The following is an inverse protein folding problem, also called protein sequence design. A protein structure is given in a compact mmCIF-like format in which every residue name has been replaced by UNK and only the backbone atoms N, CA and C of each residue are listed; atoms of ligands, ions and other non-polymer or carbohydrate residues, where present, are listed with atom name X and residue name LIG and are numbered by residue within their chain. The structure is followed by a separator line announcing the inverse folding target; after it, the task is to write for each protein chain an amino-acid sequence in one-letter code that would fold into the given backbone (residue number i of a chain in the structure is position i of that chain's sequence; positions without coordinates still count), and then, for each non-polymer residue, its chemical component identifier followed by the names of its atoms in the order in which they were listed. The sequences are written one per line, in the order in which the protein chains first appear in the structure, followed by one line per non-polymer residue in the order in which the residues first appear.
data_IF_716185236647
#
_entry.id   IF_716185236647
#
_cell.length_a   1.000
_cell.length_b   1.000
_cell.length_c   1.000
_cell.angle_alpha   90.00
_cell.angle_beta   90.00
_cell.angle_gamma   90.00
#
_symmetry.space_group_name_H-M   'P 1'
#
loop_
_entity.id
_entity.type
_entity.pdbx_description
1 polymer ?
#
# COMPACT_ATOMS: atom_id res chain seq x y z
N UNK A 1 16.18 16.79 -29.65
CA UNK A 1 14.32 17.37 -29.61
C UNK A 1 14.21 16.50 -28.71
N UNK A 2 13.50 16.33 -27.83
CA UNK A 2 12.73 15.49 -26.99
C UNK A 2 11.20 15.18 -27.60
N UNK A 3 11.43 14.02 -27.80
CA UNK A 3 10.07 13.35 -28.67
C UNK A 3 8.76 13.34 -27.07
N UNK A 4 8.00 13.90 -27.11
CA UNK A 4 7.05 13.85 -26.36
C UNK A 4 6.71 12.58 -26.14
N UNK A 5 6.31 12.07 -24.52
CA UNK A 5 5.76 10.55 -24.22
C UNK A 5 4.79 10.07 -25.10
N UNK A 6 3.42 11.52 -25.35
CA UNK A 6 2.97 10.79 -26.15
C UNK A 6 3.09 10.15 -27.32
N UNK A 7 3.51 11.35 -28.24
CA UNK A 7 3.97 10.99 -29.48
C UNK A 7 4.51 9.73 -29.56
N UNK A 8 5.52 9.52 -28.66
CA UNK A 8 6.57 8.00 -29.06
C UNK A 8 5.38 6.88 -28.08
N UNK A 9 4.39 6.92 -27.79
CA UNK A 9 3.33 6.00 -27.16
C UNK A 9 2.30 5.88 -28.64
N UNK A 10 1.91 6.90 -29.37
CA UNK A 10 1.38 6.84 -30.41
C UNK A 10 2.15 6.42 -31.90
N UNK A 11 3.32 6.02 -31.79
CA UNK A 11 4.37 5.27 -32.53
C UNK A 11 4.48 3.95 -32.28
N UNK A 12 4.54 3.72 -30.98
CA UNK A 12 4.05 2.26 -30.42
C UNK A 12 3.42 1.72 -30.94
N UNK A 13 1.91 2.50 -30.83
CA UNK A 13 0.54 1.69 -31.23
C UNK A 13 0.69 1.41 -32.44
N UNK A 14 1.14 2.19 -33.36
CA UNK A 14 1.23 1.82 -34.91
C UNK A 14 1.92 0.94 -35.36
N UNK A 15 2.65 0.30 -34.49
CA UNK A 15 3.31 -0.81 -34.86
C UNK A 15 4.93 -0.27 -35.31
N UNK A 16 5.58 1.49 -35.56
CA UNK A 16 6.47 1.43 -35.71
C UNK A 16 7.74 0.96 -35.23
N UNK A 17 8.91 0.68 -35.71
CA UNK A 17 9.65 0.87 -34.97
C UNK A 17 10.85 1.62 -34.39
N UNK A 18 10.65 2.05 -32.46
CA UNK A 18 11.24 2.71 -32.31
C UNK A 18 13.02 2.29 -31.53
N UNK A 19 13.40 3.14 -31.79
CA UNK A 19 14.49 3.07 -31.45
C UNK A 19 15.07 2.94 -30.12
N UNK A 20 15.85 1.65 -29.72
CA UNK A 20 16.09 1.71 -28.54
C UNK A 20 16.01 2.51 -27.12
N UNK A 21 17.08 3.82 -28.03
CA UNK A 21 17.26 4.97 -26.92
C UNK A 21 16.32 5.78 -26.78
N UNK A 22 15.10 6.23 -27.76
CA UNK A 22 13.45 6.51 -27.32
C UNK A 22 13.34 5.55 -26.32
N UNK A 23 13.29 4.40 -26.15
CA UNK A 23 12.24 3.61 -25.64
C UNK A 23 13.12 3.31 -24.35
N UNK A 24 14.25 3.31 -23.79
CA UNK A 24 15.13 3.37 -22.89
C UNK A 24 14.48 5.16 -22.07
N UNK A 25 14.61 5.85 -23.06
CA UNK A 25 14.12 6.90 -22.13
C UNK A 25 12.80 7.07 -21.76
N UNK A 26 11.99 6.57 -22.64
CA UNK A 26 10.55 6.10 -21.58
C UNK A 26 10.23 5.50 -20.66
N UNK A 27 11.04 4.16 -20.67
CA UNK A 27 10.95 3.35 -19.55
C UNK A 27 11.86 4.13 -18.40
N UNK A 28 12.96 5.06 -18.64
CA UNK A 28 13.66 5.68 -17.02
C UNK A 28 12.49 6.78 -16.90
N UNK A 29 12.18 7.92 -17.51
CA UNK A 29 10.87 8.76 -17.34
C UNK A 29 9.57 8.37 -16.34
N UNK A 30 9.34 7.02 -16.95
CA UNK A 30 8.07 6.20 -15.89
C UNK A 30 8.81 5.35 -14.80
N UNK A 31 10.03 5.11 -14.75
CA UNK A 31 10.74 4.12 -14.05
C UNK A 31 11.32 5.34 -12.13
N UNK A 32 11.00 6.52 -12.69
CA UNK A 32 12.49 7.60 -11.69
C UNK A 32 11.10 7.60 -10.62
N UNK A 33 9.57 8.40 -10.93
CA UNK A 33 8.83 8.82 -9.95
C UNK A 33 8.68 7.89 -9.28
N UNK A 34 8.39 6.61 -9.84
CA UNK A 34 7.77 5.25 -9.20
C UNK A 34 9.05 4.51 -8.16
N UNK A 35 10.67 4.73 -8.50
CA UNK A 35 11.79 4.73 -7.37
C UNK A 35 11.86 5.36 -6.49
N UNK A 36 11.45 6.74 -6.82
CA UNK A 36 11.42 7.56 -5.47
C UNK A 36 10.46 7.43 -4.79
N UNK A 37 9.05 7.22 -5.07
CA UNK A 37 7.92 7.31 -4.30
C UNK A 37 8.09 5.47 -3.10
N UNK A 38 9.38 4.66 -4.15
CA UNK A 38 9.43 3.47 -3.71
C UNK A 38 10.40 3.59 -2.10
N UNK A 39 11.40 4.52 -2.41
CA UNK A 39 12.44 5.11 -1.20
C UNK A 39 11.57 5.72 -0.21
N UNK A 40 10.87 6.44 -0.50
CA UNK A 40 10.11 7.41 0.76
C UNK A 40 9.44 6.25 1.19
N UNK A 41 8.47 5.78 0.45
CA UNK A 41 8.18 4.48 1.47
C UNK A 41 8.96 3.59 2.31
N UNK A 42 9.71 3.29 1.75
CA UNK A 42 11.22 2.13 2.75
C UNK A 42 11.60 3.09 3.36
N UNK A 43 11.29 4.38 3.22
CA UNK A 43 12.51 5.25 4.36
C UNK A 43 10.75 5.29 6.14
N UNK A 44 10.16 5.52 5.36
CA UNK A 44 8.83 5.63 6.15
C UNK A 44 8.74 3.96 7.11
N UNK A 45 9.21 2.97 6.53
CA UNK A 45 8.74 1.52 7.07
C UNK A 45 10.00 1.70 8.19
N UNK A 46 11.38 2.56 7.43
CA UNK A 46 12.10 2.19 9.17
C UNK A 46 12.32 3.36 9.74
N UNK A 47 11.82 4.24 10.11
CA UNK A 47 10.57 5.45 10.89
C UNK A 47 9.88 4.67 11.80
N UNK A 48 9.06 3.78 10.93
CA UNK A 48 8.02 3.40 12.04
C UNK A 48 8.35 2.36 12.99
N UNK A 49 9.71 1.10 12.12
CA UNK A 49 10.25 0.01 12.79
C UNK A 49 11.09 0.82 14.25
N UNK A 50 11.69 1.91 13.91
CA UNK A 50 12.51 2.97 15.08
C UNK A 50 11.60 3.53 16.45
N UNK A 51 10.38 4.26 15.72
CA UNK A 51 9.49 4.46 16.59
C UNK A 51 8.91 3.06 17.23
N UNK A 52 8.51 1.95 17.06
CA UNK A 52 7.98 1.23 17.93
C UNK A 52 9.43 0.59 18.77
N UNK A 53 10.47 0.42 17.97
CA UNK A 53 11.65 0.40 18.83
C UNK A 53 11.47 0.71 20.39
N UNK A 54 11.18 2.31 20.05
CA UNK A 54 11.31 3.28 21.60
C UNK A 54 10.04 2.49 22.33
N UNK A 55 9.38 1.72 21.81
CA UNK A 55 8.49 1.61 22.87
C UNK A 55 8.26 0.54 23.62
N UNK A 56 9.63 -0.64 23.19
CA UNK A 56 10.08 -1.45 23.76
C UNK A 56 10.52 -2.95 23.25
N UNK A 57 11.07 -3.79 23.90
CA UNK A 57 11.33 -4.85 23.16
C UNK A 57 10.42 -6.13 22.94
N UNK A 58 9.27 -6.02 23.55
CA UNK A 58 8.08 -6.72 23.73
C UNK A 58 7.45 -5.95 22.66
N UNK A 59 7.03 -4.76 22.45
CA UNK A 59 6.32 -4.41 21.15
C UNK A 59 6.75 -4.84 19.56
N UNK A 60 8.02 -4.58 19.97
CA UNK A 60 8.76 -5.39 18.47
C UNK A 60 8.91 -6.50 18.08
N UNK A 61 8.59 -7.41 19.40
CA UNK A 61 8.83 -8.81 18.78
C UNK A 61 7.11 -9.04 18.37
N UNK A 62 6.60 -8.99 19.03
CA UNK A 62 4.67 -8.80 19.06
C UNK A 62 4.66 -8.70 17.65
N UNK A 63 4.94 -7.36 16.81
CA UNK A 63 4.93 -7.17 15.49
C UNK A 63 5.89 -8.23 14.57
N UNK A 64 7.10 -8.32 14.84
CA UNK A 64 7.71 -9.46 14.51
C UNK A 64 7.17 -10.95 14.18
N UNK A 65 6.60 -11.51 15.04
CA UNK A 65 6.12 -12.56 14.90
C UNK A 65 4.91 -12.57 14.01
N UNK A 66 4.33 -11.45 13.85
CA UNK A 66 3.18 -12.18 12.80
C UNK A 66 3.21 -11.20 11.58
N UNK A 67 4.74 -10.19 11.38
CA UNK A 67 5.23 -9.94 10.13
C UNK A 67 5.38 -10.44 8.91
N UNK A 68 5.50 -11.77 9.04
CA UNK A 68 5.71 -13.01 7.47
C UNK A 68 4.54 -13.27 7.17
N UNK A 69 3.39 -13.22 8.40
CA UNK A 69 1.76 -13.59 8.04
C UNK A 69 1.34 -12.37 7.28
N UNK A 70 1.46 -11.01 7.70
CA UNK A 70 0.92 -9.90 7.06
C UNK A 70 1.85 -9.35 5.70
N UNK A 71 2.96 -9.88 5.52
CA UNK A 71 3.82 -9.75 4.43
C UNK A 71 3.04 -10.50 3.04
N UNK A 72 2.65 -12.08 3.76
CA UNK A 72 2.63 -12.93 2.51
C UNK A 72 1.25 -12.84 2.22
N UNK A 73 0.06 -12.38 3.11
CA UNK A 73 -1.35 -11.66 3.31
C UNK A 73 -1.68 -10.59 1.49
N UNK A 74 -0.86 -9.66 2.32
CA UNK A 74 -0.34 -8.26 1.59
C UNK A 74 0.04 -8.76 0.09
N UNK A 75 1.16 -9.69 -0.03
CA UNK A 75 1.72 -10.18 -1.46
C UNK A 75 0.42 -10.92 -2.25
N UNK A 76 0.22 -11.93 -2.00
CA UNK A 76 -1.26 -12.99 -2.29
C UNK A 76 -2.34 -11.36 -3.00
N UNK A 77 -2.81 -10.59 -2.12
CA UNK A 77 -4.08 -9.62 -2.34
C UNK A 77 -3.18 -8.85 -3.12
N UNK A 78 -1.97 -7.57 -3.43
CA UNK A 78 -1.67 -7.26 -4.06
C UNK A 78 -1.81 -8.07 -5.46
N UNK A 79 -1.41 -9.38 -5.48
CA UNK A 79 -1.85 -10.01 -7.37
C UNK A 79 -3.11 -9.46 -7.47
N UNK A 80 -3.83 -9.71 -7.03
CA UNK A 80 -5.46 -9.98 -7.32
C UNK A 80 -5.55 -8.27 -8.18
N UNK A 81 -5.25 -7.31 -6.95
CA UNK A 81 -5.39 -5.65 -8.03
C UNK A 81 -4.15 -5.85 -9.10
N UNK A 82 -3.15 -5.67 -9.04
CA UNK A 82 -2.33 -5.93 -10.26
C UNK A 82 -2.98 -6.50 -11.57
N UNK A 83 -3.20 -7.85 -11.10
CA UNK A 83 -4.09 -8.41 -12.33
C UNK A 83 -4.85 -7.64 -13.20
N UNK A 84 -5.87 -7.00 -12.42
CA UNK A 84 -6.86 -6.03 -12.75
C UNK A 84 -6.68 -5.08 -14.01
N UNK A 85 -5.52 -4.35 -13.47
CA UNK A 85 -4.93 -3.05 -13.70
C UNK A 85 -3.47 -3.07 -15.12
N UNK A 86 -3.01 -4.64 -15.43
CA UNK A 86 -3.07 -5.27 -16.64
C UNK A 86 -3.93 -5.42 -17.65
N UNK A 87 -5.27 -6.08 -17.35
CA UNK A 87 -6.34 -5.79 -18.08
C UNK A 87 -6.68 -4.20 -18.68
N UNK A 88 -6.53 -3.36 -18.05
CA UNK A 88 -7.25 -2.12 -17.99
C UNK A 88 -5.99 -1.51 -18.43
N UNK A 89 -4.75 -2.05 -18.50
CA UNK A 89 -3.55 -1.24 -19.21
C UNK A 89 -3.79 -1.96 -20.85
N UNK A 90 -3.87 -3.20 -21.25
CA UNK A 90 -4.28 -3.75 -22.16
C UNK A 90 -5.73 -3.25 -23.15
N UNK A 91 -6.51 -2.90 -22.67
CA UNK A 91 -8.05 -2.30 -22.86
C UNK A 91 -7.53 -0.51 -23.72
N UNK A 92 -7.04 -0.18 -22.59
CA UNK A 92 -6.16 1.39 -22.99
C UNK A 92 -5.33 1.00 -24.31
N UNK A 93 -4.52 0.39 -23.91
CA UNK A 93 -3.75 0.22 -25.54
C UNK A 93 -4.52 -0.19 -26.92
N UNK A 94 -5.23 -1.04 -26.62
CA UNK A 94 -5.95 -1.26 -27.73
C UNK A 94 -7.12 -0.20 -28.37
N UNK A 95 -6.72 1.11 -27.53
CA UNK A 95 -8.09 2.37 -27.40
C UNK A 95 -9.47 1.72 -27.38
N UNK A 96 -9.98 0.46 -26.38
CA UNK A 96 -11.25 0.30 -26.03
C UNK A 96 -11.13 1.22 -24.45
N UNK A 97 -11.61 2.02 -24.42
CA UNK A 97 -11.76 2.84 -23.26
C UNK A 97 -13.31 2.32 -22.14
N UNK A 98 -14.30 2.31 -23.00
CA UNK A 98 -15.15 1.70 -22.25
C UNK A 98 -15.19 0.42 -21.44
N UNK A 99 -14.36 -0.63 -22.19
CA UNK A 99 -13.95 -1.71 -21.95
C UNK A 99 -12.77 -1.45 -21.03
N UNK A 100 -12.18 -1.29 -20.32
CA UNK A 100 -11.30 -0.23 -19.82
C UNK A 100 -12.28 0.08 -18.41
N UNK A 101 -12.88 1.15 -18.70
CA UNK A 101 -13.83 1.62 -17.52
C UNK A 101 -14.54 0.01 -16.88
N UNK A 102 -15.65 -0.49 -17.49
CA UNK A 102 -15.99 -1.57 -16.81
C UNK A 102 -15.07 -2.93 -16.16
N UNK A 103 -13.51 -2.85 -16.81
CA UNK A 103 -12.87 -3.50 -15.53
C UNK A 103 -12.79 -2.57 -14.55
N UNK A 104 -12.32 -1.81 -14.63
CA UNK A 104 -12.09 -0.95 -13.36
C UNK A 104 -13.54 -1.26 -12.37
N UNK A 105 -14.78 -0.78 -13.27
CA UNK A 105 -15.79 -0.59 -12.02
C UNK A 105 -16.15 -2.81 -11.10
N UNK A 106 -15.81 -3.77 -12.23
CA UNK A 106 -16.00 -4.71 -11.79
C UNK A 106 -14.91 -4.75 -10.37
N UNK A 107 -13.64 -4.60 -11.26
CA UNK A 107 -12.22 -4.74 -9.80
C UNK A 107 -12.77 -4.30 -8.65
N UNK A 108 -13.12 -2.60 -8.90
CA UNK A 108 -13.65 -2.27 -7.59
C UNK A 108 -14.59 -3.14 -6.49
N UNK A 109 -15.85 -3.73 -7.33
CA UNK A 109 -16.51 -4.21 -6.80
C UNK A 109 -15.70 -5.67 -5.96
N UNK A 110 -15.19 -6.13 -7.16
CA UNK A 110 -14.33 -7.43 -6.43
C UNK A 110 -13.42 -7.43 -5.47
N UNK A 111 -12.27 -6.32 -5.46
CA UNK A 111 -11.84 -6.05 -4.37
C UNK A 111 -11.81 -5.92 -3.22
N UNK A 112 -13.28 -5.04 -3.08
CA UNK A 112 -13.38 -4.65 -1.90
C UNK A 112 -14.40 -6.30 -1.28
N UNK A 113 -15.12 -6.99 -2.16
CA UNK A 113 -15.37 -8.27 -0.97
C UNK A 113 -14.58 -9.06 -0.90
N UNK A 114 -13.49 -8.91 -1.80
CA UNK A 114 -11.82 -9.94 -1.53
C UNK A 114 -11.27 -8.80 -0.07
N UNK A 115 -11.16 -8.00 0.25
CA UNK A 115 -10.69 -6.85 0.76
C UNK A 115 -11.54 -7.47 2.19
N UNK A 116 -12.71 -7.53 2.17
CA UNK A 116 -14.01 -7.76 3.42
C UNK A 116 -13.46 -9.04 3.69
N UNK A 117 -13.80 -10.10 2.88
CA UNK A 117 -13.27 -11.48 2.97
C UNK A 117 -12.26 -11.92 3.76
N UNK A 118 -11.01 -11.41 3.56
CA UNK A 118 -9.23 -11.21 3.48
C UNK A 118 -9.58 -10.92 4.83
N UNK A 119 -10.42 -9.70 5.89
CA UNK A 119 -10.41 -8.83 6.86
C UNK A 119 -11.08 -9.78 7.68
N UNK A 120 -11.79 -10.27 7.82
CA UNK A 120 -12.80 -11.68 8.28
C UNK A 120 -12.59 -12.72 8.48
N UNK A 121 -11.56 -13.12 7.84
CA UNK A 121 -10.57 -14.26 8.06
C UNK A 121 -9.77 -13.71 9.16
N UNK A 122 -8.91 -13.12 8.78
CA UNK A 122 -7.63 -12.30 9.39
C UNK A 122 -7.96 -12.39 10.58
N UNK A 123 -8.89 -11.27 11.58
CA UNK A 123 -9.31 -11.50 12.71
C UNK A 123 -10.37 -12.55 12.92
N UNK A 124 -10.58 -13.70 12.17
CA UNK A 124 -11.14 -14.88 12.92
C UNK A 124 -10.27 -15.55 13.28
N UNK A 125 -8.86 -15.66 12.72
CA UNK A 125 -7.42 -16.06 12.90
C UNK A 125 -6.51 -15.58 14.08
N UNK A 126 -6.89 -14.21 14.29
CA UNK A 126 -5.84 -13.50 15.40
C UNK A 126 -5.55 -13.76 16.46
N UNK A 127 -6.58 -14.31 17.38
CA UNK A 127 -6.58 -14.77 18.51
C UNK A 127 -5.48 -16.24 18.02
N UNK A 128 -5.52 -17.24 17.44
CA UNK A 128 -4.54 -18.39 17.39
C UNK A 128 -3.28 -18.35 16.58
N UNK A 129 -3.05 -17.11 15.48
CA UNK A 129 -1.97 -17.12 14.89
C UNK A 129 -0.89 -17.02 15.35
N UNK A 130 -0.49 -16.03 16.43
CA UNK A 130 0.74 -16.37 17.36
C UNK A 130 1.21 -17.13 17.81
N UNK A 131 0.24 -17.88 18.61
CA UNK A 131 -0.17 -19.19 19.03
C UNK A 131 0.62 -20.46 18.20
N UNK A 132 0.02 -20.35 17.06
CA UNK A 132 0.60 -21.48 16.14
C UNK A 132 2.13 -20.81 15.40
N UNK A 133 2.37 -19.89 15.67
CA UNK A 133 3.71 -19.04 15.35
C UNK A 133 4.53 -19.46 16.15
N UNK A 134 4.59 -20.14 17.37
CA UNK A 134 5.28 -20.55 18.59
C UNK A 134 5.81 -19.06 19.33
N UNK A 135 5.09 -18.05 19.78
CA UNK A 135 4.44 -16.73 20.30
C UNK A 135 4.46 -17.41 21.59
N UNK A 136 5.59 -16.34 22.44
CA UNK A 136 5.56 -16.81 24.27
C UNK A 136 3.81 -16.12 24.66
N UNK A 137 3.09 -17.04 25.64
CA UNK A 137 2.26 -16.64 25.88
C UNK A 137 2.15 -14.81 26.59
N UNK A 138 3.40 -13.79 26.50
CA UNK A 138 2.86 -12.94 27.18
C UNK A 138 3.46 -11.93 25.88
N UNK A 139 3.29 -12.04 25.00
CA UNK A 139 3.05 -11.72 23.82
C UNK A 139 1.93 -12.02 22.46
N UNK A 140 1.17 -13.00 22.95
CA UNK A 140 0.38 -13.34 22.38
C UNK A 140 -0.91 -12.43 21.98
N UNK A 141 -0.88 -11.26 23.06
CA UNK A 141 -2.22 -10.83 23.40
C UNK A 141 -2.05 -9.50 22.17
N UNK A 142 -0.84 -8.56 22.58
CA UNK A 142 -0.32 -7.72 21.67
C UNK A 142 0.11 -7.80 19.88
N UNK A 143 0.49 -9.40 19.75
CA UNK A 143 0.63 -9.85 18.67
C UNK A 143 -0.70 -10.04 17.92
N UNK A 144 -2.32 -10.37 18.51
CA UNK A 144 -3.09 -10.64 18.23
C UNK A 144 -3.65 -9.18 18.08
N UNK A 145 -3.92 -8.33 18.81
CA UNK A 145 -4.57 -7.34 18.77
C UNK A 145 -4.09 -6.44 17.55
N UNK A 146 -2.38 -6.62 17.15
CA UNK A 146 -1.87 -5.94 16.07
C UNK A 146 -2.81 -6.19 14.71
N UNK A 147 -2.24 -7.88 14.87
CA UNK A 147 -2.49 -8.42 13.64
C UNK A 147 -4.42 -8.18 13.02
N UNK A 148 -5.12 -8.32 14.11
CA UNK A 148 -7.11 -8.31 14.16
C UNK A 148 -6.93 -6.57 12.89
N UNK A 149 -5.86 -5.62 14.18
CA UNK A 149 -6.54 -4.11 13.17
C UNK A 149 -5.55 -3.99 11.74
N UNK A 150 -4.48 -4.88 11.84
CA UNK A 150 -3.87 -5.02 10.51
C UNK A 150 -5.04 -5.15 9.80
N UNK A 151 -5.28 -6.51 10.18
CA UNK A 151 -6.45 -7.21 8.88
C UNK A 151 -7.57 -6.46 8.69
N UNK A 152 -8.66 -5.77 9.74
CA UNK A 152 -9.45 -4.78 9.51
C UNK A 152 -9.10 -3.46 8.21
N UNK A 153 -7.84 -3.33 8.36
CA UNK A 153 -7.76 -2.08 7.56
C UNK A 153 -7.50 -2.90 5.73
N UNK A 154 -7.29 -4.25 5.77
CA UNK A 154 -7.07 -5.06 4.72
C UNK A 154 -8.46 -3.79 3.25
N UNK A 155 -9.72 -4.11 3.56
CA UNK A 155 -10.59 -3.52 2.54
C UNK A 155 -10.19 -1.93 1.75
N UNK A 156 -9.43 -1.43 2.84
CA UNK A 156 -8.98 -0.14 2.27
C UNK A 156 -7.65 -0.32 1.78
N UNK A 157 -7.02 -0.90 1.93
CA UNK A 157 -5.92 -1.10 1.18
C UNK A 157 -6.23 -1.83 -0.34
N UNK A 158 -7.00 -3.08 0.00
CA UNK A 158 -7.26 -3.54 -1.65
C UNK A 158 -7.48 -1.94 -2.28
N UNK A 159 -8.68 -1.17 -1.98
CA UNK A 159 -9.30 -0.07 -2.59
C UNK A 159 -8.54 0.91 -3.43
N UNK A 160 -7.37 1.38 -2.47
CA UNK A 160 -6.32 1.91 -2.42
C UNK A 160 -5.02 1.58 -3.56
N UNK A 161 -4.77 0.26 -3.21
CA UNK A 161 -3.88 -0.49 -4.02
C UNK A 161 -4.53 -0.66 -5.48
N UNK A 162 -5.94 -0.78 -5.69
CA UNK A 162 -6.68 -0.77 -7.20
C UNK A 162 -6.27 0.28 -7.83
N UNK A 163 -6.84 1.24 -7.44
CA UNK A 163 -7.02 3.03 -7.94
C UNK A 163 -5.66 3.51 -7.80
N UNK A 164 -4.25 3.16 -7.13
CA UNK A 164 -3.34 3.47 -7.73
C UNK A 164 -2.61 2.71 -8.67
N UNK A 165 -3.06 1.37 -8.94
CA UNK A 165 -2.32 0.70 -10.07
C UNK A 165 -2.98 1.04 -11.44
N UNK A 166 -4.06 1.51 -11.00
CA UNK A 166 -5.10 1.55 -12.26
C UNK A 166 -4.90 2.99 -12.40
N UNK A 167 -4.60 4.17 -12.31
CA UNK A 167 -3.76 5.11 -12.10
C UNK A 167 -2.58 5.22 -13.08
N UNK A 168 -1.59 4.37 -13.05
CA UNK A 168 -0.62 4.16 -13.19
C UNK A 168 -0.32 3.31 -14.62
N UNK A 169 -1.64 2.50 -14.57
CA UNK A 169 -1.78 1.52 -16.25
C UNK A 169 -2.20 2.77 -17.13
N UNK A 170 -3.25 3.93 -16.61
CA UNK A 170 -3.40 5.06 -17.68
C UNK A 170 -2.12 6.23 -17.68
N UNK A 171 -0.93 6.31 -17.31
CA UNK A 171 0.13 6.74 -17.72
C UNK A 171 0.24 7.85 -16.49
N UNK A 172 -0.72 8.22 -15.71
CA UNK A 172 -0.78 8.74 -14.51
C UNK A 172 0.15 7.97 -13.11
N UNK A 173 1.39 8.40 -13.33
CA UNK A 173 2.15 7.74 -11.81
C UNK A 173 2.45 8.97 -10.60
N UNK A 174 2.02 10.27 -11.18
CA UNK A 174 2.28 11.31 -10.56
C UNK A 174 1.36 11.32 -9.30
N UNK A 175 -0.13 10.67 -9.57
CA UNK A 175 -1.10 11.38 -8.62
C UNK A 175 -0.76 10.17 -7.47
N UNK A 176 -1.44 8.87 -8.25
CA UNK A 176 -0.53 8.01 -6.72
C UNK A 176 0.96 8.20 -6.05
N UNK A 177 1.64 8.71 -6.87
CA UNK A 177 3.15 9.27 -6.01
C UNK A 177 2.93 10.31 -5.13
N UNK A 178 2.14 11.55 -5.22
CA UNK A 178 1.47 12.29 -4.50
C UNK A 178 1.05 12.28 -3.01
N UNK A 179 -0.02 11.01 -3.61
CA UNK A 179 -1.12 10.71 -2.60
C UNK A 179 0.05 9.88 -1.55
N UNK A 180 0.55 8.73 -1.71
CA UNK A 180 1.57 8.17 -1.22
C UNK A 180 2.39 8.89 -0.21
N UNK A 181 3.23 10.09 -0.94
CA UNK A 181 3.84 10.87 0.25
C UNK A 181 3.15 11.88 0.81
N UNK A 182 1.82 12.08 0.97
CA UNK A 182 1.14 12.52 1.79
C UNK A 182 0.70 11.72 2.85
N UNK A 183 0.53 10.22 2.54
CA UNK A 183 -0.06 9.61 3.54
C UNK A 183 1.44 9.04 4.38
N UNK A 184 2.57 9.16 3.38
CA UNK A 184 3.76 9.11 4.65
C UNK A 184 4.37 9.99 5.89
N UNK A 185 3.84 11.38 4.74
CA UNK A 185 3.88 12.28 6.12
C UNK A 185 2.62 12.23 7.14
N UNK A 186 1.30 11.93 6.89
CA UNK A 186 0.88 11.78 8.21
C UNK A 186 0.36 10.94 8.54
N UNK A 187 1.13 9.71 8.64
CA UNK A 187 1.65 8.43 9.17
C UNK A 187 2.95 8.70 9.86
N UNK A 188 3.83 9.65 9.53
CA UNK A 188 4.85 9.93 10.57
C UNK A 188 4.46 11.02 11.69
N UNK A 189 3.26 11.56 11.45
CA UNK A 189 2.78 12.66 12.29
C UNK A 189 1.83 11.65 12.75
N UNK A 190 1.14 11.04 12.55
CA UNK A 190 0.34 10.40 13.88
C UNK A 190 1.35 9.16 14.27
N UNK A 191 1.67 8.74 13.99
CA UNK A 191 2.76 7.95 14.91
C UNK A 191 3.38 7.94 15.85
N UNK A 192 3.96 9.68 15.68
CA UNK A 192 4.62 10.91 16.51
C UNK A 192 3.67 11.20 17.68
N UNK A 193 2.77 11.47 17.41
CA UNK A 193 1.27 11.55 18.47
C UNK A 193 1.33 10.68 19.31
N UNK A 194 0.63 9.31 18.38
CA UNK A 194 0.55 8.15 19.39
C UNK A 194 1.15 7.60 20.00
N UNK A 195 2.27 7.27 19.51
CA UNK A 195 3.89 7.14 20.44
C UNK A 195 4.11 8.03 21.70
N UNK A 196 4.12 9.17 21.12
CA UNK A 196 4.59 10.07 22.51
C UNK A 196 3.46 10.73 23.22
N UNK A 197 2.81 10.19 23.96
CA UNK A 197 1.10 10.83 24.58
C UNK A 197 1.86 12.39 25.74
N UNK A 198 3.08 11.71 26.24
CA UNK A 198 3.28 13.06 27.38
C UNK A 198 3.59 14.50 26.50
N UNK A 199 4.00 14.63 25.25
CA UNK A 199 4.21 15.81 24.64
C UNK A 199 2.72 16.81 24.78
N UNK A 200 2.69 18.32 24.98
CA UNK A 200 1.42 18.83 25.71
C UNK A 200 0.56 19.33 23.85
N UNK A 201 1.12 18.20 22.87
CA UNK A 201 0.91 19.06 21.13
C UNK A 201 -0.07 17.88 20.69
N UNK A 202 0.04 16.84 21.69
CA UNK A 202 -1.35 15.23 21.33
C UNK A 202 -2.96 15.71 21.26
N UNK A 203 -3.42 15.99 20.81
CA UNK A 203 -5.39 16.10 20.42
C UNK A 203 -5.60 14.72 21.31
N UNK A 204 -4.92 13.86 22.16
CA UNK A 204 -5.28 12.57 22.80
C UNK A 204 -5.03 12.91 24.31
N UNK A 205 -4.44 14.14 24.41
CA UNK A 205 -3.78 14.22 25.66
C UNK A 205 -4.95 14.94 26.63
N UNK A 206 -5.93 15.49 25.76
CA UNK A 206 -6.89 16.48 27.13
C UNK A 206 -8.38 15.29 27.32
N UNK A 207 -7.98 14.12 27.02
CA UNK A 207 -8.85 13.40 27.81
C UNK A 207 -8.82 12.77 29.32
N UNK A 208 -7.65 12.39 29.51
CA UNK A 208 -6.90 11.88 30.85
C UNK A 208 -6.99 12.98 31.90
N UNK A 209 -6.84 14.44 31.38
CA UNK A 209 -6.67 15.76 32.43
C UNK A 209 -7.92 15.61 33.34
N UNK A 210 -9.44 15.02 32.50
CA UNK A 210 -10.72 15.63 33.32
C UNK A 210 -11.31 14.54 34.29
N UNK A 211 -10.25 13.90 34.78
CA UNK A 211 -10.61 12.41 35.63
C UNK A 211 -9.87 12.77 36.65
N UNK A 212 -8.93 13.47 37.20
CA UNK A 212 -8.35 13.75 38.41
C UNK A 212 -9.35 15.10 39.21
#
# INVERSE_FOLDING_TARGET
MSISLEQLSAQMRRGEQVPLRHTMQVVLTLSIPSILQQIVVTAVEYIDAAMVGHIGASATASIGIVSSSTWLMHGMLAGLYMSFAIQVAQYLGADRQDDARGVLRQSMIFNLVVGLAAAAFGIGISRFLPGWLGADPSLQADASAYFAIWSASLPFLMIMGTYSSMLRSSGDALTPGLISVLTCVLDVIFNFCLINPTREICLLYTSDAADD
#
